data_IF_294886770945
#
_entry.id   IF_294886770945
#
_cell.length_a   1.000
_cell.length_b   1.000
_cell.length_c   1.000
_cell.angle_alpha   90.00
_cell.angle_beta   90.00
_cell.angle_gamma   90.00
#
_symmetry.space_group_name_H-M   'P 1'
#
loop_
_entity.id
_entity.type
_entity.pdbx_description
1 polymer ?
#
# COMPACT_ATOMS: atom_id res chain seq x y z
N UNK A 1 -2.09 -7.25 -10.19
CA UNK A 1 -1.47 -8.28 -10.83
C UNK A 1 -1.57 -9.32 -9.87
N UNK A 2 -1.84 -9.63 -8.49
CA UNK A 2 -2.72 -10.71 -7.74
C UNK A 2 -3.67 -11.75 -8.66
N UNK A 3 -4.51 -11.31 -9.10
CA UNK A 3 -5.56 -11.76 -9.43
C UNK A 3 -5.30 -11.78 -10.73
N UNK A 4 -4.42 -11.56 -12.20
CA UNK A 4 -4.05 -11.61 -13.20
C UNK A 4 -3.37 -13.19 -12.93
N UNK A 5 -1.93 -13.45 -11.80
CA UNK A 5 -1.38 -14.65 -11.19
C UNK A 5 -2.48 -15.92 -11.32
N UNK A 6 -3.22 -15.35 -10.74
CA UNK A 6 -4.54 -16.08 -9.79
C UNK A 6 -5.49 -17.20 -11.24
N UNK A 7 -5.16 -16.18 -12.48
CA UNK A 7 -6.16 -16.64 -13.71
C UNK A 7 -5.41 -17.32 -14.44
N UNK A 8 -3.91 -17.38 -14.39
CA UNK A 8 -3.16 -18.17 -15.16
C UNK A 8 -2.78 -19.65 -14.86
N UNK A 9 -3.34 -19.52 -13.26
CA UNK A 9 -3.30 -21.03 -12.50
C UNK A 9 -4.54 -21.38 -12.53
N UNK A 10 -5.43 -20.98 -12.46
CA UNK A 10 -7.07 -21.54 -12.47
C UNK A 10 -7.29 -22.29 -13.88
N UNK A 11 -6.36 -21.67 -14.91
CA UNK A 11 -6.37 -22.05 -16.53
C UNK A 11 -5.42 -23.21 -16.08
N UNK A 12 -4.43 -23.89 -15.10
CA UNK A 12 -3.61 -24.83 -15.34
C UNK A 12 -1.87 -25.01 -16.14
N UNK A 13 -1.94 -23.59 -16.49
CA UNK A 13 -0.81 -23.16 -17.10
C UNK A 13 0.26 -22.75 -16.33
N UNK A 14 0.35 -23.54 -14.68
CA UNK A 14 1.42 -23.04 -13.96
C UNK A 14 2.45 -23.67 -14.13
N UNK A 15 3.46 -22.42 -14.62
CA UNK A 15 4.67 -23.26 -14.76
C UNK A 15 5.40 -22.62 -16.37
N UNK A 16 4.34 -21.93 -16.95
CA UNK A 16 4.28 -21.31 -18.04
C UNK A 16 5.27 -20.35 -18.28
N UNK A 17 5.59 -19.97 -19.28
CA UNK A 17 6.81 -18.64 -18.97
C UNK A 17 5.32 -17.43 -18.55
N UNK A 18 4.07 -17.08 -19.02
CA UNK A 18 3.05 -16.44 -19.00
C UNK A 18 2.77 -16.35 -17.72
N UNK A 19 2.88 -17.55 -16.52
CA UNK A 19 3.14 -17.71 -15.16
C UNK A 19 4.05 -17.07 -14.47
N UNK A 20 5.31 -17.40 -15.17
CA UNK A 20 6.51 -16.62 -14.70
C UNK A 20 6.33 -14.96 -14.39
N UNK A 21 5.97 -14.69 -14.99
CA UNK A 21 5.83 -12.95 -15.56
C UNK A 21 4.77 -11.97 -15.14
N UNK A 22 3.34 -13.20 -14.67
CA UNK A 22 2.62 -12.88 -13.76
C UNK A 22 2.86 -13.01 -12.31
N UNK A 23 3.93 -13.88 -11.94
CA UNK A 23 4.04 -14.31 -10.56
C UNK A 23 5.54 -12.59 -10.35
N UNK A 24 6.20 -12.36 -11.23
CA UNK A 24 7.22 -10.96 -10.92
C UNK A 24 5.95 -9.74 -10.49
N UNK A 25 4.76 -9.98 -11.65
CA UNK A 25 4.24 -8.71 -11.85
C UNK A 25 3.51 -8.65 -10.23
N UNK A 26 3.48 -10.09 -9.40
CA UNK A 26 2.57 -9.82 -8.22
C UNK A 26 3.29 -9.54 -6.85
N UNK A 27 4.86 -10.22 -7.19
CA UNK A 27 6.17 -9.75 -6.16
C UNK A 27 6.21 -8.31 -6.41
N UNK A 28 6.29 -7.34 -7.62
CA UNK A 28 6.18 -6.10 -7.14
C UNK A 28 4.89 -5.68 -6.58
N UNK A 29 3.78 -5.85 -6.70
CA UNK A 29 2.63 -5.52 -6.31
C UNK A 29 2.02 -5.80 -5.01
N UNK A 30 3.01 -7.22 -4.45
CA UNK A 30 2.52 -7.43 -2.50
C UNK A 30 2.65 -6.46 -1.64
N UNK A 31 3.97 -5.33 -1.99
CA UNK A 31 4.54 -4.54 -1.24
C UNK A 31 3.66 -3.39 -1.20
N UNK A 32 3.42 -3.28 -2.30
CA UNK A 32 2.48 -1.89 -2.65
C UNK A 32 1.27 -2.48 -2.17
N UNK A 33 0.10 -3.19 -2.09
CA UNK A 33 -0.99 -3.56 -1.88
C UNK A 33 -1.17 -3.68 -0.60
N UNK A 34 -0.24 -4.92 0.15
CA UNK A 34 -0.51 -5.16 1.71
C UNK A 34 0.32 -4.63 2.41
N UNK A 35 1.40 -3.80 2.32
CA UNK A 35 2.37 -2.67 3.17
C UNK A 35 2.04 -1.24 2.81
N UNK A 36 2.27 -0.82 1.36
CA UNK A 36 2.57 0.67 1.36
C UNK A 36 1.24 1.39 1.28
N UNK A 37 0.47 0.87 0.63
CA UNK A 37 -1.50 0.87 0.48
C UNK A 37 -2.17 1.41 1.69
N UNK A 38 -2.22 0.37 2.80
CA UNK A 38 -2.88 0.01 3.58
C UNK A 38 -2.29 1.28 5.20
N UNK A 39 -0.33 1.14 4.71
CA UNK A 39 0.20 2.21 5.51
C UNK A 39 -0.27 4.00 5.43
N UNK A 40 -0.65 4.01 4.30
CA UNK A 40 -0.71 5.75 3.40
C UNK A 40 -2.17 6.29 4.61
N UNK A 41 -3.06 5.44 4.68
CA UNK A 41 -4.56 5.35 5.11
C UNK A 41 -4.39 5.81 6.57
N UNK A 42 -3.64 5.60 7.56
CA UNK A 42 -3.03 4.99 8.69
C UNK A 42 -2.22 6.68 9.27
N UNK A 43 -1.24 6.63 8.20
CA UNK A 43 -0.39 7.82 7.73
C UNK A 43 -1.48 9.17 7.88
N UNK A 44 -2.38 9.19 7.11
CA UNK A 44 -2.63 10.54 6.90
C UNK A 44 -3.70 11.01 7.92
N UNK A 45 -4.32 10.03 8.21
CA UNK A 45 -5.64 10.19 9.66
C UNK A 45 -4.89 10.12 11.01
N UNK A 46 -3.95 9.54 11.03
CA UNK A 46 -3.24 10.15 12.41
C UNK A 46 -2.31 11.39 12.13
N UNK A 47 -2.00 11.55 10.95
CA UNK A 47 -1.21 13.38 10.77
C UNK A 47 -2.22 14.29 11.25
N UNK A 48 -3.43 13.39 10.53
CA UNK A 48 -5.13 15.16 10.51
C UNK A 48 -4.93 15.25 11.93
N UNK A 49 -5.05 13.84 12.69
CA UNK A 49 -5.26 13.60 14.30
C UNK A 49 -4.45 14.64 14.78
N UNK A 50 -3.22 14.25 14.88
CA UNK A 50 -2.45 15.39 15.81
C UNK A 50 -2.21 16.74 15.31
N UNK A 51 -2.60 16.94 13.90
CA UNK A 51 -2.92 17.99 13.55
C UNK A 51 -4.01 19.20 14.32
N UNK A 52 -4.75 18.58 14.17
CA UNK A 52 -6.16 19.35 14.56
C UNK A 52 -5.92 19.13 16.60
N UNK A 53 -4.97 18.13 17.18
CA UNK A 53 -4.70 18.30 18.63
C UNK A 53 -3.99 19.31 19.19
N UNK A 54 -2.98 19.63 17.59
CA UNK A 54 -1.51 20.57 18.88
C UNK A 54 -1.95 21.47 18.00
N UNK A 55 -2.73 22.34 17.17
CA UNK A 55 -2.70 23.10 16.60
C UNK A 55 -2.72 23.87 17.57
N UNK A 56 -3.35 24.66 18.71
CA UNK A 56 -3.31 25.94 19.69
C UNK A 56 -1.58 25.80 20.45
N UNK A 57 -0.98 24.37 20.82
CA UNK A 57 0.11 24.72 20.78
C UNK A 57 1.27 25.06 20.28
N UNK A 58 1.21 24.87 18.62
CA UNK A 58 1.72 25.27 17.79
C UNK A 58 2.20 26.97 17.41
N UNK A 59 0.76 27.31 17.65
CA UNK A 59 0.51 28.69 17.56
C UNK A 59 1.00 29.41 18.95
N UNK A 60 0.88 28.54 20.12
CA UNK A 60 1.59 29.21 21.38
C UNK A 60 2.75 29.53 20.91
N UNK A 61 3.50 28.67 20.64
CA UNK A 61 4.75 28.12 20.85
C UNK A 61 5.55 28.59 19.50
N UNK A 62 5.27 29.39 18.58
CA UNK A 62 6.11 29.64 17.15
C UNK A 62 5.29 31.23 17.42
N UNK A 63 4.76 32.00 18.09
CA UNK A 63 3.67 33.37 18.04
C UNK A 63 4.32 34.27 19.14
N UNK A 64 5.03 33.66 20.22
CA UNK A 64 5.89 34.04 21.71
C UNK A 64 6.97 34.16 20.93
#
# INVERSE_FOLDING_TARGET
WDNAKKLVEMQGRKGSDEHKVAVVGDIIGDPYKDTAGPALNTVIKLLNTVAIVFVAAFVAILVL
#
